data_IF_910479874539
#
_entry.id   IF_910479874539
#
_cell.length_a   1.000
_cell.length_b   1.000
_cell.length_c   1.000
_cell.angle_alpha   90.00
_cell.angle_beta   90.00
_cell.angle_gamma   90.00
#
_symmetry.space_group_name_H-M   'P 1'
#
loop_
_entity.id
_entity.type
_entity.pdbx_description
1 polymer ?
#
# COMPACT_ATOMS: atom_id res chain seq x y z
N UNK A 1 -32.12 30.08 -71.38
CA UNK A 1 -31.14 29.46 -70.55
C UNK A 1 -30.24 28.15 -71.49
N UNK A 2 -29.30 28.23 -71.27
CA UNK A 2 -28.79 27.68 -72.38
C UNK A 2 -28.11 26.34 -71.90
N UNK A 3 -28.36 24.97 -72.74
CA UNK A 3 -28.04 24.01 -73.02
C UNK A 3 -27.01 23.61 -72.12
N UNK A 4 -26.48 22.84 -71.18
CA UNK A 4 -25.51 22.32 -70.39
C UNK A 4 -24.83 21.19 -71.42
N UNK A 5 -23.63 21.28 -72.26
CA UNK A 5 -23.19 20.22 -72.86
C UNK A 5 -22.10 19.38 -72.80
N UNK A 6 -21.50 19.95 -71.48
CA UNK A 6 -20.63 19.08 -70.42
C UNK A 6 -21.14 18.22 -69.04
N UNK A 7 -21.03 16.99 -69.18
CA UNK A 7 -20.72 15.97 -68.39
C UNK A 7 -19.94 16.33 -67.12
N UNK A 8 -20.88 16.50 -65.83
CA UNK A 8 -19.66 16.58 -64.94
C UNK A 8 -18.80 15.01 -64.84
N UNK A 9 -17.63 15.67 -64.41
CA UNK A 9 -16.46 14.49 -64.58
C UNK A 9 -16.34 14.11 -62.97
N UNK A 10 -16.65 12.93 -62.70
CA UNK A 10 -16.53 12.52 -61.93
C UNK A 10 -15.54 11.73 -61.82
N UNK A 11 -14.47 12.26 -60.80
CA UNK A 11 -12.90 11.84 -61.04
C UNK A 11 -12.97 10.40 -59.91
N UNK A 12 -13.76 10.37 -59.90
CA UNK A 12 -13.87 8.68 -58.48
C UNK A 12 -14.75 7.60 -59.12
N UNK A 13 -15.43 7.63 -60.06
CA UNK A 13 -16.15 7.11 -61.12
C UNK A 13 -15.49 6.43 -62.12
N UNK A 14 -14.92 7.54 -62.71
CA UNK A 14 -13.79 7.70 -63.75
C UNK A 14 -12.20 7.15 -63.28
N UNK A 15 -12.03 6.72 -62.14
CA UNK A 15 -10.85 5.92 -61.56
C UNK A 15 -9.64 6.73 -62.02
N UNK A 16 -9.67 8.19 -62.06
CA UNK A 16 -8.69 9.24 -62.46
C UNK A 16 -7.49 8.83 -61.31
N UNK A 17 -8.15 9.11 -60.15
CA UNK A 17 -7.85 9.07 -58.92
C UNK A 17 -7.98 7.85 -58.20
N UNK A 18 -6.85 6.93 -57.82
CA UNK A 18 -7.26 6.17 -56.82
C UNK A 18 -7.56 6.11 -55.45
N UNK A 19 -8.61 5.38 -55.20
CA UNK A 19 -9.28 5.25 -53.55
C UNK A 19 -8.07 5.25 -53.23
N UNK A 20 -8.11 6.33 -51.85
CA UNK A 20 -7.16 6.11 -50.81
C UNK A 20 -6.99 4.90 -50.04
N UNK A 21 -7.98 3.84 -50.40
CA UNK A 21 -7.55 2.43 -49.99
C UNK A 21 -8.24 1.87 -50.68
N UNK A 22 -7.38 0.80 -51.52
CA UNK A 22 -8.37 -0.52 -52.02
C UNK A 22 -7.05 -1.32 -52.60
N UNK A 23 -7.83 -2.74 -53.19
CA UNK A 23 -6.82 -3.75 -53.68
C UNK A 23 -6.67 -3.49 -54.88
N UNK A 24 -6.13 -2.72 -55.45
CA UNK A 24 -6.03 -2.76 -57.01
C UNK A 24 -5.46 -3.91 -57.74
N UNK A 25 -6.28 -4.92 -58.16
CA UNK A 25 -5.33 -5.88 -58.72
C UNK A 25 -4.54 -5.05 -60.06
N UNK A 26 -3.11 -5.01 -59.98
CA UNK A 26 -2.64 -4.60 -60.90
C UNK A 26 -2.80 -5.43 -62.47
N UNK A 27 -3.71 -5.40 -63.01
CA UNK A 27 -4.07 -5.53 -64.21
C UNK A 27 -5.50 -5.46 -64.72
N UNK A 28 -5.90 -4.22 -65.57
CA UNK A 28 -7.39 -4.23 -66.31
C UNK A 28 -6.40 -4.78 -67.53
N UNK A 29 -4.93 -5.35 -67.80
CA UNK A 29 -5.08 -5.86 -68.93
C UNK A 29 -4.69 -7.63 -68.43
N UNK A 30 -6.25 -7.63 -68.93
CA UNK A 30 -6.56 -9.58 -68.91
C UNK A 30 -5.34 -9.93 -69.73
N UNK A 31 -4.76 -9.27 -70.64
CA UNK A 31 -3.77 -9.95 -71.63
C UNK A 31 -2.26 -10.58 -70.73
N UNK A 32 -1.78 -10.20 -69.49
CA UNK A 32 -0.66 -10.88 -69.20
C UNK A 32 -1.21 -12.02 -68.18
N UNK A 33 -2.53 -12.17 -67.54
CA UNK A 33 -2.70 -13.47 -66.84
C UNK A 33 -3.03 -14.54 -67.46
N UNK A 34 -3.05 -14.78 -69.28
CA UNK A 34 -3.28 -15.50 -69.75
C UNK A 34 -1.74 -16.50 -70.55
N UNK A 35 -0.57 -16.71 -69.27
CA UNK A 35 0.39 -17.44 -69.59
C UNK A 35 0.37 -18.50 -68.11
N UNK A 36 0.45 -19.27 -67.78
CA UNK A 36 0.02 -20.72 -67.20
C UNK A 36 1.20 -20.49 -65.86
N UNK A 37 2.39 -19.79 -66.26
CA UNK A 37 3.09 -19.32 -64.97
C UNK A 37 2.67 -17.93 -64.52
N UNK A 38 2.06 -16.83 -65.07
CA UNK A 38 1.74 -15.73 -64.42
C UNK A 38 0.82 -15.70 -62.97
N UNK A 39 0.40 -16.76 -62.94
CA UNK A 39 -0.37 -17.41 -61.38
C UNK A 39 0.77 -17.68 -60.43
N UNK A 40 1.50 -18.10 -60.78
CA UNK A 40 2.77 -18.72 -60.16
C UNK A 40 3.95 -16.98 -60.01
N UNK A 41 4.01 -16.13 -60.84
CA UNK A 41 4.97 -15.33 -60.63
C UNK A 41 3.90 -13.79 -59.61
N UNK A 42 2.98 -14.12 -59.66
CA UNK A 42 1.91 -13.40 -58.73
C UNK A 42 1.89 -13.56 -57.17
N UNK A 43 2.30 -15.01 -56.62
CA UNK A 43 2.33 -15.83 -55.81
C UNK A 43 3.52 -15.60 -55.43
N UNK A 44 4.67 -15.28 -55.92
CA UNK A 44 5.89 -15.04 -55.26
C UNK A 44 6.13 -13.55 -55.17
N UNK A 45 5.40 -12.75 -55.99
CA UNK A 45 5.51 -11.01 -56.05
C UNK A 45 4.74 -10.24 -55.06
N UNK A 46 3.54 -11.03 -54.75
CA UNK A 46 2.77 -10.83 -54.13
C UNK A 46 1.46 -10.34 -54.51
N UNK A 47 0.41 -9.52 -54.21
CA UNK A 47 -0.79 -9.21 -54.20
C UNK A 47 -0.46 -7.58 -54.12
N UNK A 48 -0.75 -6.66 -55.40
CA UNK A 48 -0.96 -5.58 -55.20
C UNK A 48 -1.45 -4.54 -54.28
N UNK A 49 -1.55 -4.05 -53.27
CA UNK A 49 -2.36 -3.20 -52.23
C UNK A 49 -2.01 -1.79 -52.71
N UNK A 50 -3.04 -1.13 -52.99
CA UNK A 50 -2.98 0.85 -52.97
C UNK A 50 -2.76 0.84 -51.55
N UNK A 51 -1.93 1.49 -50.97
CA UNK A 51 -1.82 2.45 -49.57
C UNK A 51 -1.58 3.66 -49.43
N UNK A 52 -2.00 4.78 -49.32
CA UNK A 52 -2.20 6.40 -49.53
C UNK A 52 -2.20 6.94 -51.55
N UNK A 53 -2.62 5.88 -52.08
CA UNK A 53 -2.13 6.33 -53.46
C UNK A 53 -1.38 5.41 -54.14
N UNK A 54 -0.66 4.79 -53.19
CA UNK A 54 0.96 4.44 -53.52
C UNK A 54 0.35 2.61 -54.07
N UNK A 55 0.80 2.21 -55.21
CA UNK A 55 0.79 0.64 -55.25
C UNK A 55 2.00 0.11 -54.67
N UNK A 56 1.97 -0.50 -53.66
CA UNK A 56 2.71 -1.51 -53.18
C UNK A 56 2.82 -2.80 -53.54
N UNK A 57 3.68 -3.85 -53.59
CA UNK A 57 3.54 -5.15 -53.84
C UNK A 57 4.19 -5.41 -52.71
N UNK A 58 3.47 -6.55 -52.32
CA UNK A 58 3.70 -7.07 -50.76
C UNK A 58 4.17 -8.84 -50.91
N UNK A 59 5.20 -9.15 -51.28
CA UNK A 59 5.83 -11.02 -51.40
C UNK A 59 5.30 -11.31 -50.16
N UNK A 60 4.06 -12.40 -49.87
CA UNK A 60 3.54 -12.97 -48.96
C UNK A 60 4.53 -13.69 -48.20
N UNK A 61 5.95 -13.86 -48.32
CA UNK A 61 6.60 -14.45 -47.67
C UNK A 61 7.44 -13.50 -46.56
N UNK A 62 7.27 -11.99 -47.51
CA UNK A 62 7.98 -10.89 -46.36
C UNK A 62 7.05 -10.63 -45.44
N UNK A 63 5.94 -10.52 -45.77
CA UNK A 63 5.07 -10.50 -45.10
C UNK A 63 4.64 -11.20 -43.46
N UNK A 64 4.76 -12.64 -44.10
CA UNK A 64 4.80 -13.28 -42.59
C UNK A 64 6.21 -13.23 -41.84
N UNK A 65 7.19 -12.73 -42.19
CA UNK A 65 8.32 -12.47 -41.49
C UNK A 65 8.08 -11.05 -41.06
N UNK A 66 7.53 -10.12 -41.27
CA UNK A 66 7.29 -8.82 -40.46
C UNK A 66 6.22 -9.15 -39.56
N UNK A 67 5.31 -9.83 -40.17
CA UNK A 67 4.15 -10.14 -39.27
C UNK A 67 4.32 -11.16 -37.91
N UNK A 68 5.31 -12.19 -37.88
CA UNK A 68 6.45 -12.65 -36.81
C UNK A 68 7.29 -11.98 -35.95
N UNK A 69 7.59 -11.19 -36.73
CA UNK A 69 8.67 -10.00 -36.05
C UNK A 69 8.12 -9.26 -35.24
N UNK A 70 6.76 -8.57 -36.05
CA UNK A 70 6.65 -7.45 -35.06
C UNK A 70 5.20 -8.07 -33.69
N UNK A 71 4.88 -9.27 -34.11
CA UNK A 71 4.02 -9.78 -32.95
C UNK A 71 4.95 -10.78 -31.95
N UNK A 72 6.42 -11.21 -32.55
CA UNK A 72 7.66 -11.33 -31.53
C UNK A 72 8.07 -10.69 -30.12
N UNK A 73 8.57 -9.25 -31.30
CA UNK A 73 8.42 -7.87 -30.51
C UNK A 73 7.54 -7.45 -29.86
N UNK A 74 6.16 -7.43 -29.75
CA UNK A 74 5.35 -6.87 -29.31
C UNK A 74 5.08 -7.43 -28.05
N UNK A 75 5.41 -9.00 -27.99
CA UNK A 75 4.64 -10.13 -27.03
C UNK A 75 6.25 -9.65 -25.90
N UNK A 76 7.59 -9.47 -26.43
CA UNK A 76 8.56 -9.33 -25.57
C UNK A 76 8.59 -8.16 -24.94
N UNK A 77 8.32 -6.77 -25.51
CA UNK A 77 8.02 -5.80 -24.92
C UNK A 77 6.96 -5.99 -23.74
N UNK A 78 5.68 -6.67 -24.36
CA UNK A 78 3.97 -6.35 -23.21
C UNK A 78 4.63 -7.18 -21.92
N UNK A 79 5.99 -8.08 -21.83
CA UNK A 79 6.40 -9.58 -21.02
C UNK A 79 7.19 -8.02 -20.15
N UNK A 80 8.00 -7.36 -20.98
CA UNK A 80 9.14 -6.81 -20.19
C UNK A 80 7.95 -5.39 -19.23
N UNK A 81 7.12 -4.77 -19.79
CA UNK A 81 6.11 -3.93 -19.58
C UNK A 81 5.32 -4.69 -18.28
N UNK A 82 4.62 -5.43 -18.46
CA UNK A 82 4.29 -6.46 -17.23
C UNK A 82 5.08 -6.77 -16.15
N UNK A 83 6.22 -7.01 -16.39
CA UNK A 83 7.32 -7.77 -15.68
C UNK A 83 7.23 -6.17 -14.57
N UNK A 84 7.39 -5.17 -15.16
CA UNK A 84 7.96 -3.73 -14.46
C UNK A 84 6.84 -3.38 -14.04
N UNK A 85 5.87 -3.75 -14.21
CA UNK A 85 4.18 -2.97 -13.41
C UNK A 85 4.17 -3.79 -12.44
N UNK A 86 4.36 -5.32 -12.30
CA UNK A 86 4.33 -5.84 -11.25
C UNK A 86 5.23 -6.20 -10.18
N UNK A 87 6.65 -5.41 -10.56
CA UNK A 87 8.04 -4.99 -9.71
C UNK A 87 7.05 -3.56 -8.85
N UNK A 88 6.95 -2.79 -9.68
CA UNK A 88 6.71 -1.21 -9.31
C UNK A 88 5.12 -1.16 -8.15
N UNK A 89 4.35 -2.37 -8.83
CA UNK A 89 3.32 -2.20 -7.65
C UNK A 89 3.44 -3.34 -6.59
N UNK A 90 4.24 -4.08 -6.65
CA UNK A 90 4.51 -4.66 -5.39
C UNK A 90 5.47 -3.44 -4.45
N UNK A 91 5.99 -3.24 -5.09
CA UNK A 91 6.82 -2.04 -4.58
C UNK A 91 6.20 -0.59 -3.50
N UNK A 92 5.54 -0.42 -4.70
CA UNK A 92 4.41 0.86 -4.16
C UNK A 92 3.56 0.30 -3.47
N UNK A 93 3.11 -1.22 -3.32
CA UNK A 93 2.15 -1.70 -1.93
C UNK A 93 2.91 -1.85 -1.20
N UNK A 94 4.27 -2.12 -0.71
CA UNK A 94 5.53 -1.96 0.39
C UNK A 94 5.49 -0.68 1.07
N UNK A 95 5.53 0.10 0.27
CA UNK A 95 5.51 1.47 0.95
C UNK A 95 4.53 2.54 1.08
N UNK A 96 3.41 1.86 0.23
CA UNK A 96 2.08 2.52 1.09
C UNK A 96 1.64 1.82 2.29
N UNK A 97 2.07 0.56 2.27
CA UNK A 97 1.75 -0.18 3.45
C UNK A 97 2.81 0.56 4.84
N UNK A 98 3.99 0.79 4.54
CA UNK A 98 4.80 1.24 5.47
C UNK A 98 4.25 3.17 5.93
N UNK A 99 4.07 3.76 4.96
CA UNK A 99 3.80 4.75 5.11
C UNK A 99 2.35 4.49 5.44
N UNK A 100 1.43 3.70 5.36
CA UNK A 100 0.18 4.08 6.42
C UNK A 100 0.20 3.57 7.46
N UNK A 101 1.25 2.80 7.90
CA UNK A 101 1.81 2.20 9.31
C UNK A 101 2.33 3.38 9.88
N UNK A 102 3.10 4.56 9.39
CA UNK A 102 3.53 5.08 9.73
C UNK A 102 2.83 6.73 10.24
N UNK A 103 1.70 6.66 9.18
CA UNK A 103 0.44 8.02 9.59
C UNK A 103 -0.19 7.12 10.60
N UNK A 104 -0.91 5.90 10.61
CA UNK A 104 -1.14 5.24 11.73
C UNK A 104 -0.71 5.81 12.90
N UNK A 105 0.97 5.55 13.05
CA UNK A 105 1.61 6.01 14.40
C UNK A 105 1.27 7.00 14.83
N UNK A 106 1.44 8.06 13.97
CA UNK A 106 1.04 9.92 13.88
C UNK A 106 -0.55 9.81 13.83
N UNK A 107 -1.04 9.58 14.82
CA UNK A 107 -2.42 9.92 14.34
C UNK A 107 -3.10 11.66 15.02
N UNK A 108 -2.53 12.32 15.93
CA UNK A 108 -2.38 13.36 16.76
C UNK A 108 -1.15 14.68 15.92
N UNK A 109 -2.04 15.58 14.80
CA UNK A 109 -1.46 16.59 15.03
C UNK A 109 -0.22 17.67 15.66
N UNK A 110 -1.13 17.76 17.01
CA UNK A 110 -0.88 18.19 17.74
C UNK A 110 0.58 17.87 18.90
N UNK A 111 0.80 16.50 18.30
CA UNK A 111 2.09 15.80 19.15
C UNK A 111 3.45 16.24 18.38
N UNK A 112 3.99 17.41 18.50
CA UNK A 112 5.62 17.48 17.90
C UNK A 112 6.44 16.52 18.06
N UNK A 113 6.51 15.36 17.26
CA UNK A 113 7.52 14.58 16.68
C UNK A 113 8.92 14.45 17.29
N UNK A 114 9.26 16.02 16.35
CA UNK A 114 11.19 16.31 16.36
C UNK A 114 11.36 16.84 17.99
N UNK A 115 10.51 17.90 18.54
CA UNK A 115 11.09 17.82 20.42
C UNK A 115 11.06 16.75 21.15
N UNK A 116 9.57 16.28 20.84
CA UNK A 116 9.38 14.77 21.89
C UNK A 116 10.28 13.45 21.79
N UNK A 117 10.92 13.35 20.41
CA UNK A 117 11.90 12.09 20.34
C UNK A 117 13.38 12.55 20.73
N UNK A 118 13.45 14.07 20.44
CA UNK A 118 14.97 14.71 21.16
C UNK A 118 15.03 14.70 22.61
N UNK A 119 13.84 14.38 23.55
CA UNK A 119 13.23 14.88 25.19
C UNK A 119 13.67 13.18 25.22
N UNK A 120 13.72 12.26 24.57
CA UNK A 120 13.11 10.81 24.93
C UNK A 120 14.36 10.24 24.64
N UNK A 121 15.23 10.71 23.51
CA UNK A 121 16.64 10.48 23.35
C UNK A 121 17.25 11.16 24.66
N UNK A 122 17.08 12.12 25.15
CA UNK A 122 17.95 12.56 26.09
C UNK A 122 17.61 12.27 27.75
N UNK A 123 16.18 11.60 28.11
CA UNK A 123 16.34 11.08 28.82
C UNK A 123 16.94 9.25 28.89
N UNK A 124 16.74 8.81 27.88
CA UNK A 124 17.22 7.31 27.76
C UNK A 124 18.84 7.20 27.91
N UNK A 125 20.05 8.98 27.42
CA UNK A 125 20.99 9.13 27.78
C UNK A 125 21.34 9.45 29.36
N UNK A 126 20.76 10.09 29.50
CA UNK A 126 20.62 10.48 31.47
C UNK A 126 20.16 8.98 31.92
N UNK A 127 19.46 8.12 31.52
CA UNK A 127 19.26 6.54 32.33
C UNK A 127 20.79 5.64 31.74
N UNK A 128 21.06 5.85 30.84
CA UNK A 128 22.47 5.35 31.06
C UNK A 128 23.99 5.81 31.56
N UNK A 129 23.46 7.43 31.38
CA UNK A 129 24.82 8.06 32.61
C UNK A 129 24.48 7.40 33.84
N UNK A 130 23.08 7.34 34.76
CA UNK A 130 22.97 7.23 36.26
C UNK A 130 23.28 5.93 36.34
N UNK A 131 23.39 5.11 35.09
CA UNK A 131 23.59 3.44 35.65
C UNK A 131 25.29 2.93 35.04
N UNK A 132 25.91 4.15 34.87
CA UNK A 132 27.56 4.01 34.68
C UNK A 132 28.05 2.85 35.37
N UNK A 133 27.86 3.02 36.44
CA UNK A 133 28.87 2.14 37.24
C UNK A 133 27.95 1.23 38.12
N UNK A 134 26.57 0.61 37.62
CA UNK A 134 25.50 -0.44 37.93
C UNK A 134 26.01 -1.74 37.21
N UNK A 135 25.34 -3.10 37.32
CA UNK A 135 25.67 -4.16 36.35
C UNK A 135 25.35 -3.76 35.09
N UNK A 136 25.59 -4.27 33.91
CA UNK A 136 25.27 -5.03 32.35
C UNK A 136 23.78 -4.63 32.39
N UNK A 137 23.22 -5.86 33.23
CA UNK A 137 22.06 -5.46 33.28
C UNK A 137 20.64 -4.32 33.21
N UNK A 138 21.67 -3.56 34.19
CA UNK A 138 21.07 -2.31 34.08
C UNK A 138 21.86 -1.14 33.10
N UNK A 139 22.89 -1.52 33.36
CA UNK A 139 23.04 -0.43 31.68
C UNK A 139 22.62 -0.34 30.62
N UNK A 140 21.91 -1.99 30.28
CA UNK A 140 20.95 -1.85 29.04
C UNK A 140 19.69 -1.68 29.08
N UNK A 141 19.40 -1.81 30.36
CA UNK A 141 17.55 -1.90 30.68
C UNK A 141 17.28 -0.48 31.12
N UNK A 142 18.04 -0.07 31.66
CA UNK A 142 17.80 1.59 32.10
C UNK A 142 17.90 2.59 31.17
N UNK A 143 18.71 2.89 29.92
CA UNK A 143 18.22 3.61 28.68
C UNK A 143 16.95 3.56 28.11
N UNK A 144 16.42 2.33 28.32
CA UNK A 144 14.99 1.54 27.53
C UNK A 144 14.13 2.14 28.18
N UNK A 145 14.24 1.81 29.98
CA UNK A 145 13.22 2.41 30.69
C UNK A 145 12.51 3.71 30.49
N UNK A 146 14.02 4.55 31.04
CA UNK A 146 13.99 6.34 30.41
C UNK A 146 13.47 6.42 29.50
N UNK A 147 14.09 6.41 28.41
CA UNK A 147 13.48 6.48 27.08
C UNK A 147 12.26 6.19 26.94
N UNK A 148 11.26 4.94 27.26
CA UNK A 148 10.25 4.84 27.23
C UNK A 148 9.10 5.14 28.18
N UNK A 149 10.03 5.44 29.37
CA UNK A 149 8.59 6.96 29.97
C UNK A 149 8.58 8.18 29.78
N UNK A 150 9.99 8.54 29.43
CA UNK A 150 9.72 9.53 28.64
C UNK A 150 9.01 10.11 27.46
N UNK A 151 9.02 9.04 26.55
CA UNK A 151 8.01 8.69 25.53
C UNK A 151 6.80 8.93 25.63
N UNK A 152 6.43 7.53 26.14
CA UNK A 152 4.80 7.99 27.00
C UNK A 152 4.52 9.47 27.94
N UNK A 153 5.02 9.75 28.26
CA UNK A 153 4.63 11.23 28.80
C UNK A 153 4.93 12.44 28.16
N UNK A 154 5.87 12.65 26.68
CA UNK A 154 5.93 13.63 26.25
C UNK A 154 4.92 13.19 24.09
N UNK A 155 4.93 11.90 24.12
CA UNK A 155 4.03 11.67 23.26
C UNK A 155 2.95 10.36 23.49
N UNK A 156 1.87 10.71 24.21
CA UNK A 156 1.07 9.29 24.55
C UNK A 156 0.39 8.78 23.87
N UNK A 157 -0.34 9.46 22.60
CA UNK A 157 -0.57 9.34 21.52
C UNK A 157 -0.19 8.02 20.77
N UNK A 158 1.55 8.69 20.02
CA UNK A 158 1.81 7.74 19.25
C UNK A 158 2.72 7.15 19.89
N UNK A 159 2.87 6.83 21.66
CA UNK A 159 3.65 5.41 22.13
C UNK A 159 1.85 4.49 22.35
N UNK A 160 1.29 4.90 22.51
CA UNK A 160 -0.36 3.81 22.65
C UNK A 160 -0.47 3.30 20.97
N UNK A 161 -0.43 3.88 19.95
CA UNK A 161 -0.77 3.81 18.59
C UNK A 161 0.87 2.38 18.19
N UNK A 162 2.33 2.83 19.00
CA UNK A 162 2.92 2.40 18.73
C UNK A 162 2.88 0.87 19.29
N UNK A 163 2.14 0.69 20.83
CA UNK A 163 2.14 -0.41 21.50
C UNK A 163 0.81 -1.48 20.89
N UNK A 164 0.27 -0.79 20.52
CA UNK A 164 -1.01 -1.68 19.95
C UNK A 164 -0.63 -2.36 18.42
N UNK A 165 0.09 -1.42 17.73
CA UNK A 165 0.57 -1.79 16.74
C UNK A 165 1.69 -3.23 16.96
N UNK A 166 2.63 -3.27 18.00
CA UNK A 166 3.76 -4.08 18.28
C UNK A 166 2.82 -5.24 18.80
N UNK A 167 1.86 -5.05 19.68
CA UNK A 167 0.69 -6.09 19.74
C UNK A 167 0.59 -6.38 19.11
N UNK A 168 -0.37 -6.73 18.27
CA UNK A 168 -0.98 -7.05 16.72
C UNK A 168 0.50 -7.68 16.20
N UNK A 169 1.38 -7.11 15.97
CA UNK A 169 2.34 -8.20 15.51
C UNK A 169 2.84 -9.03 15.96
N UNK A 170 2.87 -8.74 17.29
CA UNK A 170 3.10 -9.93 18.76
C UNK A 170 2.16 -11.37 18.59
N UNK A 171 0.74 -10.48 18.26
CA UNK A 171 -0.37 -11.40 18.70
C UNK A 171 0.15 -12.65 17.16
N UNK A 172 0.41 -12.15 15.84
CA UNK A 172 0.21 -12.85 14.77
C UNK A 172 1.90 -13.96 14.97
N UNK A 173 3.25 -13.21 15.06
CA UNK A 173 4.17 -13.94 15.35
C UNK A 173 4.52 -15.12 16.42
N UNK A 174 4.05 -14.41 17.82
CA UNK A 174 4.60 -14.92 18.97
C UNK A 174 3.23 -15.02 19.84
N UNK A 175 2.38 -16.06 19.29
CA UNK A 175 0.53 -16.10 20.29
C UNK A 175 1.07 -16.45 21.58
N UNK A 176 1.99 -17.26 21.85
CA UNK A 176 2.28 -17.36 23.51
C UNK A 176 2.92 -16.56 24.47
N UNK A 177 3.40 -15.21 23.62
CA UNK A 177 4.01 -14.72 24.36
C UNK A 177 3.51 -13.46 24.82
N UNK A 178 2.09 -13.09 24.08
CA UNK A 178 1.10 -12.14 23.77
C UNK A 178 -0.32 -13.03 24.81
N UNK A 179 -0.25 -14.10 25.03
CA UNK A 179 -1.23 -14.37 26.20
C UNK A 179 -0.32 -14.76 27.63
N UNK A 180 0.42 -14.44 27.62
CA UNK A 180 1.79 -14.58 28.72
C UNK A 180 1.06 -13.28 29.37
N UNK A 181 1.89 -11.80 28.90
CA UNK A 181 1.47 -10.61 28.78
C UNK A 181 -0.15 -9.93 29.16
N UNK A 182 -0.94 -10.56 28.50
CA UNK A 182 -1.96 -10.73 29.04
C UNK A 182 -2.39 -11.04 30.28
N UNK A 183 -2.21 -12.72 30.38
CA UNK A 183 -2.71 -12.91 32.02
C UNK A 183 -1.83 -12.24 32.65
N UNK A 184 -0.64 -11.46 32.62
CA UNK A 184 0.46 -10.62 33.48
C UNK A 184 -0.49 -9.74 33.88
N UNK A 185 -1.28 -8.86 32.57
CA UNK A 185 -2.28 -7.78 32.50
C UNK A 185 -3.10 -7.92 33.59
N UNK A 186 -3.86 -8.69 33.04
CA UNK A 186 -5.24 -9.23 33.89
C UNK A 186 -5.47 -9.59 35.34
N UNK A 187 -3.57 -9.85 35.84
CA UNK A 187 -3.35 -10.20 37.09
C UNK A 187 -3.06 -8.96 37.84
N UNK A 188 -2.38 -8.16 37.46
CA UNK A 188 -1.90 -6.33 37.90
C UNK A 188 -3.19 -5.98 37.59
N UNK A 189 -4.29 -6.04 36.74
CA UNK A 189 -5.51 -5.45 37.16
C UNK A 189 -6.37 -5.50 38.16
N UNK A 190 -6.69 -7.14 38.07
CA UNK A 190 -7.28 -7.70 38.91
C UNK A 190 -6.65 -7.40 40.86
N UNK A 191 -5.15 -7.36 40.91
CA UNK A 191 -4.74 -6.65 42.21
C UNK A 191 -5.25 -5.40 42.39
N UNK A 192 -5.04 -4.49 41.22
CA UNK A 192 -5.18 -2.92 41.67
C UNK A 192 -6.87 -3.14 42.37
N UNK A 193 -7.76 -3.55 41.37
CA UNK A 193 -8.83 -3.60 41.67
C UNK A 193 -9.11 -3.67 43.38
N UNK A 194 -8.76 -4.98 43.20
CA UNK A 194 -8.83 -5.27 44.65
C UNK A 194 -7.78 -4.85 45.76
N UNK A 195 -6.76 -3.95 45.62
CA UNK A 195 -6.76 -3.18 46.37
C UNK A 195 -7.37 -1.98 46.51
N UNK A 196 -8.02 -1.78 45.82
CA UNK A 196 -8.60 -0.40 45.34
C UNK A 196 -10.06 -0.86 46.40
N UNK A 197 -10.60 -1.94 46.29
CA UNK A 197 -12.00 -2.02 47.01
C UNK A 197 -11.03 -2.55 48.44
N UNK A 198 -10.48 -3.34 48.97
CA UNK A 198 -9.64 -3.37 50.11
C UNK A 198 -9.67 -2.23 51.15
N UNK A 199 -9.16 -1.01 50.05
CA UNK A 199 -9.20 0.22 50.72
C UNK A 199 -10.52 0.90 51.00
N UNK A 200 -11.38 0.20 50.56
CA UNK A 200 -12.78 1.14 50.51
C UNK A 200 -13.54 0.18 51.63
N UNK A 201 -13.07 -0.99 51.55
CA UNK A 201 -13.71 -1.98 52.94
C UNK A 201 -12.93 -1.34 54.30
N UNK A 202 -11.46 -0.78 54.28
CA UNK A 202 -10.85 -0.60 55.62
C UNK A 202 -11.46 1.01 55.65
N UNK A 203 -11.48 2.09 54.83
CA UNK A 203 -12.39 2.85 55.48
C UNK A 203 -13.44 2.77 56.21
N UNK A 204 -14.73 2.15 55.53
CA UNK A 204 -15.95 2.05 56.21
C UNK A 204 -15.66 0.80 57.10
N UNK A 205 -14.89 0.12 57.43
CA UNK A 205 -14.55 -0.75 58.59
C UNK A 205 -14.10 0.33 59.99
N UNK A 206 -13.36 1.10 59.63
CA UNK A 206 -12.62 1.92 61.13
C UNK A 206 -13.84 2.77 61.32
N UNK A 207 -14.76 3.61 59.56
CA UNK A 207 -15.78 4.59 60.63
C UNK A 207 -17.03 3.77 61.18
N UNK A 208 -17.32 2.40 61.19
CA UNK A 208 -18.57 1.94 61.76
C UNK A 208 -17.71 1.55 62.81
N UNK A 209 -16.57 0.68 63.21
CA UNK A 209 -15.97 0.67 64.42
C UNK A 209 -15.91 2.06 65.38
N UNK A 210 -15.64 3.42 65.00
CA UNK A 210 -15.73 4.57 65.36
C UNK A 210 -17.27 4.31 66.03
N UNK A 211 -17.82 4.20 65.15
CA UNK A 211 -19.25 4.73 65.30
C UNK A 211 -19.84 3.38 66.28
N UNK A 212 -19.26 2.35 66.36
CA UNK A 212 -19.64 1.28 67.39
C UNK A 212 -18.97 1.71 69.43
N UNK A 213 -17.76 2.04 69.05
CA UNK A 213 -17.35 2.25 70.20
C UNK A 213 -18.17 3.72 70.73
N UNK A 214 -18.11 4.95 69.79
CA UNK A 214 -19.00 6.24 70.32
C UNK A 214 -20.64 5.80 71.10
N UNK A 215 -20.71 4.76 70.56
CA UNK A 215 -22.47 3.98 70.27
C UNK A 215 -22.29 3.20 71.94
N UNK A 216 -21.41 2.83 72.03
CA UNK A 216 -20.82 1.83 73.23
C UNK A 216 -20.61 2.86 74.97
N UNK A 217 -19.64 3.86 74.24
CA UNK A 217 -19.62 5.27 75.21
C UNK A 217 -21.01 5.81 75.22
N UNK A 218 -21.72 6.10 74.55
CA UNK A 218 -22.79 6.76 74.77
C UNK A 218 -24.05 5.91 75.61
N UNK A 219 -23.99 4.16 75.32
CA UNK A 219 -24.84 3.50 76.38
C UNK A 219 -24.25 3.66 77.77
N UNK A 220 -22.95 3.34 78.11
CA UNK A 220 -22.78 3.49 79.13
C UNK A 220 -22.72 4.79 79.78
N UNK A 221 -22.46 5.94 79.19
CA UNK A 221 -22.73 7.13 79.78
C UNK A 221 -24.30 7.61 80.25
N UNK A 222 -25.47 7.25 79.61
CA UNK A 222 -26.30 7.22 79.65
C UNK A 222 -26.99 8.50 78.53
N UNK A 223 -25.74 8.85 77.91
CA UNK A 223 -25.98 10.21 77.21
C UNK A 223 -27.06 10.32 76.32
N UNK A 224 -28.23 10.05 76.34
CA UNK A 224 -29.50 10.14 75.20
C UNK A 224 -29.88 11.45 74.74
N UNK A 225 -28.41 12.07 74.36
CA UNK A 225 -28.76 13.07 73.09
C UNK A 225 -28.67 13.16 71.50
#
# INVERSE_FOLDING_TARGET
MAPVFYRDIDTVKEHVIPPESGTVVSSAAKEAAMSPNGSRVSQIVGDNRLWDGISVRTPTYMLGLFENWRTNINFQVARACDALDKASSKYYREERRITTTIANLHSDPREELLPGLTYSLVAAMSGSILTRNKNILFRLTAPIAFGAACCSYVLPVTFGNTMDLLYGLEKGVFPRFADGQRAVYVRVHDLMTKSINGAEKITSTVSSSLTCSMRTIKDWTGLNV
#
